data_IF_129979051790
#
_entry.id   IF_129979051790
#
_cell.length_a   1.000
_cell.length_b   1.000
_cell.length_c   1.000
_cell.angle_alpha   90.00
_cell.angle_beta   90.00
_cell.angle_gamma   90.00
#
_symmetry.space_group_name_H-M   'P 1'
#
loop_
_entity.id
_entity.type
_entity.pdbx_description
1 polymer ?
#
# COMPACT_ATOMS: atom_id res chain seq x y z
N UNK A 1 38.14 4.90 -7.13
CA UNK A 1 37.52 4.30 -7.21
C UNK A 1 35.98 3.65 -7.62
N UNK A 2 35.97 3.57 -8.70
CA UNK A 2 34.54 4.01 -9.45
C UNK A 2 33.20 2.92 -9.34
N UNK A 3 32.70 3.05 -8.34
CA UNK A 3 31.32 2.33 -7.69
C UNK A 3 30.41 2.26 -9.20
N UNK A 4 30.64 1.64 -10.02
CA UNK A 4 29.95 1.74 -11.12
C UNK A 4 28.08 1.94 -10.21
N UNK A 5 27.33 2.77 -10.32
CA UNK A 5 25.59 2.31 -10.13
C UNK A 5 24.97 1.13 -10.44
N UNK A 6 24.82 0.22 -9.73
CA UNK A 6 24.28 -0.68 -10.60
C UNK A 6 22.82 -0.34 -11.00
N UNK A 7 22.51 0.02 -12.29
CA UNK A 7 21.17 0.45 -12.43
C UNK A 7 19.86 -0.48 -12.71
N UNK A 8 19.28 -0.48 -11.50
CA UNK A 8 18.17 -1.04 -11.47
C UNK A 8 17.51 -1.45 -12.88
N UNK A 9 17.52 -2.72 -12.87
CA UNK A 9 16.59 -3.45 -14.37
C UNK A 9 15.81 -2.37 -14.90
N UNK A 10 15.44 -2.07 -16.16
CA UNK A 10 14.81 -0.68 -16.81
C UNK A 10 12.75 -1.61 -16.21
N UNK A 11 12.48 -1.10 -15.19
CA UNK A 11 11.03 -1.47 -15.02
C UNK A 11 9.92 -1.60 -16.33
N UNK A 12 9.54 -3.00 -16.26
CA UNK A 12 9.05 -3.06 -17.83
C UNK A 12 7.57 -2.31 -17.75
N UNK A 13 6.75 -2.00 -18.94
CA UNK A 13 6.14 -0.52 -19.13
C UNK A 13 4.67 -1.53 -18.44
N UNK A 14 4.63 -3.07 -18.32
CA UNK A 14 3.47 -3.31 -17.48
C UNK A 14 3.79 -4.55 -16.01
N UNK A 15 5.26 -3.90 -15.54
CA UNK A 15 5.38 -4.72 -14.42
C UNK A 15 4.49 -4.50 -13.07
N UNK A 16 4.07 -3.45 -12.79
CA UNK A 16 2.95 -3.17 -11.63
C UNK A 16 1.77 -3.70 -12.09
N UNK A 17 1.38 -3.75 -13.26
CA UNK A 17 0.07 -4.37 -13.57
C UNK A 17 0.31 -5.66 -13.44
N UNK A 18 1.28 -6.65 -14.23
CA UNK A 18 1.58 -8.38 -14.02
C UNK A 18 1.60 -8.47 -12.42
N UNK A 19 2.06 -7.73 -11.83
CA UNK A 19 2.05 -8.14 -10.10
C UNK A 19 0.92 -8.07 -9.33
N UNK A 20 0.35 -6.73 -9.43
CA UNK A 20 -1.13 -6.70 -9.16
C UNK A 20 -2.33 -8.29 -9.78
N UNK A 21 -2.17 -8.00 -11.21
CA UNK A 21 -2.96 -9.23 -11.39
C UNK A 21 -2.26 -10.45 -10.64
N UNK A 22 -1.53 -11.05 -10.37
CA UNK A 22 -0.83 -11.97 -10.28
C UNK A 22 -1.15 -12.44 -8.74
N UNK A 23 -0.71 -11.48 -7.73
CA UNK A 23 -1.02 -11.17 -6.51
C UNK A 23 -3.04 -11.75 -5.83
N UNK A 24 -3.33 -10.89 -6.87
CA UNK A 24 -5.07 -10.73 -6.96
C UNK A 24 -5.65 -11.74 -7.75
N UNK A 25 -5.39 -12.94 -8.39
CA UNK A 25 -5.66 -13.43 -10.02
C UNK A 25 -7.07 -14.36 -9.38
N UNK A 26 -7.54 -14.66 -7.67
CA UNK A 26 -8.69 -15.25 -7.74
C UNK A 26 -9.76 -14.65 -7.79
N UNK A 27 -9.67 -13.16 -7.54
CA UNK A 27 -11.00 -12.16 -7.71
C UNK A 27 -11.15 -12.37 -9.42
N UNK A 28 -9.91 -11.86 -9.88
CA UNK A 28 -10.06 -11.96 -11.80
C UNK A 28 -11.16 -13.28 -12.54
N UNK A 29 -10.24 -14.58 -11.87
CA UNK A 29 -10.93 -15.57 -12.13
C UNK A 29 -12.78 -15.71 -11.67
N UNK A 30 -12.66 -15.59 -10.39
CA UNK A 30 -14.18 -15.36 -9.61
C UNK A 30 -14.89 -14.31 -10.43
N UNK A 31 -14.40 -13.65 -10.78
CA UNK A 31 -15.39 -12.71 -11.43
C UNK A 31 -15.45 -12.64 -13.10
N UNK A 32 -14.77 -13.45 -13.88
CA UNK A 32 -15.18 -14.22 -14.81
C UNK A 32 -15.89 -15.15 -14.90
N UNK A 33 -15.74 -16.31 -13.81
CA UNK A 33 -16.89 -17.21 -13.56
C UNK A 33 -18.20 -16.45 -13.12
N UNK A 34 -18.20 -15.78 -12.91
CA UNK A 34 -19.63 -14.87 -12.22
C UNK A 34 -20.27 -14.34 -13.46
N UNK A 35 -19.82 -13.67 -14.48
CA UNK A 35 -19.79 -13.37 -15.62
C UNK A 35 -20.44 -14.17 -16.45
N UNK A 36 -19.52 -15.55 -16.81
CA UNK A 36 -20.16 -16.42 -17.18
C UNK A 36 -21.32 -17.38 -17.15
N UNK A 37 -21.13 -17.50 -15.92
CA UNK A 37 -22.60 -18.83 -15.46
C UNK A 37 -23.77 -17.56 -15.28
N UNK A 38 -23.96 -16.09 -14.69
CA UNK A 38 -25.14 -15.29 -14.75
C UNK A 38 -25.52 -15.00 -16.40
N UNK A 39 -24.90 -15.05 -16.82
CA UNK A 39 -24.74 -14.68 -18.57
C UNK A 39 -25.38 -15.92 -18.87
N UNK A 40 -24.91 -17.06 -18.81
CA UNK A 40 -25.41 -18.53 -19.07
C UNK A 40 -26.73 -18.57 -18.48
N UNK A 41 -27.01 -18.73 -17.71
CA UNK A 41 -28.48 -18.76 -16.78
C UNK A 41 -29.58 -17.47 -17.29
N UNK A 42 -29.30 -16.11 -17.67
CA UNK A 42 -29.82 -15.80 -18.18
C UNK A 42 -30.48 -15.83 -20.00
N UNK A 43 -28.86 -16.47 -20.55
CA UNK A 43 -30.12 -16.99 -22.11
C UNK A 43 -30.38 -18.43 -22.00
N UNK A 44 -30.26 -19.14 -21.18
CA UNK A 44 -30.91 -20.49 -20.73
C UNK A 44 -32.53 -19.85 -20.05
N UNK A 45 -32.74 -19.42 -18.95
CA UNK A 45 -33.97 -19.29 -18.35
C UNK A 45 -34.93 -18.03 -18.50
N UNK A 46 -35.59 -18.29 -19.37
CA UNK A 46 -36.78 -17.54 -20.22
C UNK A 46 -37.91 -17.39 -19.60
N UNK A 47 -38.17 -17.79 -18.35
CA UNK A 47 -39.10 -17.82 -17.25
C UNK A 47 -38.67 -16.71 -16.06
N UNK A 48 -37.79 -16.28 -16.23
CA UNK A 48 -37.06 -15.11 -15.36
C UNK A 48 -38.09 -13.52 -15.14
N UNK A 49 -38.14 -13.39 -14.15
CA UNK A 49 -39.01 -11.89 -14.07
C UNK A 49 -38.17 -11.26 -14.28
N UNK A 50 -39.01 -9.92 -15.31
CA UNK A 50 -37.98 -8.54 -15.96
C UNK A 50 -37.08 -8.28 -15.42
N UNK A 51 -37.97 -8.07 -14.08
CA UNK A 51 -36.46 -7.03 -12.85
C UNK A 51 -35.66 -7.86 -12.37
N UNK A 52 -35.81 -9.24 -12.48
CA UNK A 52 -34.61 -10.06 -11.83
C UNK A 52 -33.58 -10.26 -13.05
N UNK A 53 -34.10 -10.25 -14.00
CA UNK A 53 -33.13 -9.90 -15.14
C UNK A 53 -32.66 -8.85 -15.44
N UNK A 54 -33.06 -7.22 -15.06
CA UNK A 54 -32.31 -6.65 -15.12
C UNK A 54 -31.25 -6.15 -14.43
N UNK A 55 -31.84 -6.43 -12.90
CA UNK A 55 -31.18 -6.22 -11.67
C UNK A 55 -29.80 -7.97 -12.03
N UNK A 56 -29.57 -8.77 -12.94
CA UNK A 56 -28.66 -9.86 -12.88
C UNK A 56 -27.86 -8.87 -13.82
N UNK A 57 -28.48 -8.45 -14.82
CA UNK A 57 -27.23 -7.42 -16.17
C UNK A 57 -26.17 -6.57 -15.71
N UNK A 58 -27.14 -5.93 -14.32
CA UNK A 58 -26.63 -4.52 -13.63
C UNK A 58 -25.33 -5.30 -13.00
N UNK A 59 -26.04 -6.66 -12.32
CA UNK A 59 -24.74 -7.02 -11.30
C UNK A 59 -23.52 -7.76 -12.39
N UNK A 60 -23.69 -8.09 -13.79
CA UNK A 60 -22.66 -8.66 -14.65
C UNK A 60 -22.11 -7.24 -14.72
N UNK A 61 -22.49 -5.70 -15.19
CA UNK A 61 -22.19 -5.10 -15.33
C UNK A 61 -20.89 -4.80 -14.65
N UNK A 62 -21.74 -4.15 -13.13
CA UNK A 62 -20.37 -3.81 -12.42
C UNK A 62 -19.44 -4.83 -12.10
N UNK A 63 -19.51 -6.01 -12.17
CA UNK A 63 -18.72 -7.34 -12.36
C UNK A 63 -17.47 -7.15 -13.06
N UNK A 64 -17.31 -6.98 -14.30
CA UNK A 64 -16.80 -6.44 -15.42
C UNK A 64 -16.63 -5.27 -15.27
N UNK A 65 -17.02 -3.77 -14.93
CA UNK A 65 -16.35 -3.18 -14.52
C UNK A 65 -15.16 -3.01 -13.46
N UNK A 66 -15.76 -3.66 -12.23
CA UNK A 66 -14.69 -3.43 -11.14
C UNK A 66 -13.08 -3.85 -11.91
N UNK A 67 -13.81 -5.32 -12.14
CA UNK A 67 -12.01 -5.98 -12.96
C UNK A 67 -11.09 -5.24 -13.91
N UNK A 68 -12.23 -4.40 -14.81
CA UNK A 68 -11.05 -3.92 -15.78
C UNK A 68 -10.91 -2.77 -15.30
N UNK A 69 -11.73 -1.71 -14.40
CA UNK A 69 -11.25 -0.92 -13.74
C UNK A 69 -10.01 -0.64 -12.61
N UNK A 70 -9.76 -1.80 -11.98
CA UNK A 70 -9.01 -1.93 -10.98
C UNK A 70 -8.08 -2.29 -11.84
N UNK A 71 -7.44 -2.95 -13.23
CA UNK A 71 -6.41 -3.13 -13.81
C UNK A 71 -5.86 -1.66 -14.71
N UNK A 72 -7.07 -1.20 -14.99
CA UNK A 72 -6.94 0.53 -15.26
C UNK A 72 -6.11 1.09 -13.95
N UNK A 73 -6.40 1.28 -12.92
CA UNK A 73 -6.15 1.87 -11.93
C UNK A 73 -4.66 1.62 -11.35
N UNK A 74 -4.60 0.31 -11.72
CA UNK A 74 -3.27 -0.52 -11.08
C UNK A 74 -2.54 -0.02 -11.88
N UNK A 75 -2.10 -0.17 -13.42
CA UNK A 75 -1.44 -0.54 -14.26
C UNK A 75 -0.97 1.71 -14.35
N UNK A 76 -2.34 2.11 -13.98
CA UNK A 76 -2.27 3.86 -13.47
C UNK A 76 -1.11 4.59 -12.67
N UNK A 77 -1.45 3.98 -11.52
CA UNK A 77 -0.74 3.75 -9.94
C UNK A 77 0.70 3.42 -10.32
N UNK A 78 0.82 2.26 -10.44
CA UNK A 78 1.94 0.93 -10.42
C UNK A 78 3.07 1.66 -11.71
N UNK A 79 2.60 1.83 -12.92
CA UNK A 79 3.32 1.91 -14.21
C UNK A 79 3.53 2.96 -14.96
N UNK A 80 2.36 3.91 -14.41
CA UNK A 80 2.43 5.09 -15.35
C UNK A 80 2.62 6.35 -14.60
N UNK A 81 2.38 6.32 -13.22
CA UNK A 81 2.77 7.75 -12.64
C UNK A 81 4.15 7.68 -11.91
N UNK A 82 4.51 8.83 -11.64
CA UNK A 82 5.28 8.85 -10.74
C UNK A 82 5.86 8.28 -9.50
N UNK A 83 4.09 8.03 -8.76
CA UNK A 83 4.43 7.66 -7.51
C UNK A 83 5.69 6.38 -7.05
N UNK A 84 5.58 5.37 -8.23
CA UNK A 84 6.37 4.32 -7.41
C UNK A 84 7.81 3.91 -7.96
N UNK A 85 7.86 5.41 -8.60
CA UNK A 85 9.08 6.07 -8.78
C UNK A 85 10.29 6.33 -7.34
N UNK A 86 9.83 6.66 -6.67
CA UNK A 86 9.77 7.31 -5.42
C UNK A 86 10.74 8.70 -5.23
N UNK A 87 10.73 9.00 -6.70
CA UNK A 87 12.23 9.87 -6.90
C UNK A 87 11.38 11.79 -6.73
N UNK A 88 10.31 11.81 -6.14
CA UNK A 88 9.22 12.60 -5.55
C UNK A 88 9.84 12.71 -4.20
N UNK A 89 10.17 11.72 -3.43
CA UNK A 89 10.31 11.76 -1.71
C UNK A 89 11.25 12.91 -1.44
N UNK A 90 11.82 13.37 -1.62
CA UNK A 90 13.39 14.42 -1.41
C UNK A 90 12.90 15.81 -1.64
N UNK A 91 11.28 15.90 -2.39
CA UNK A 91 10.77 16.92 -2.70
C UNK A 91 9.44 17.09 -1.88
N UNK A 92 8.93 16.13 -1.25
CA UNK A 92 8.34 15.99 0.02
C UNK A 92 8.96 16.20 1.33
N UNK A 93 10.07 16.26 1.93
CA UNK A 93 10.63 16.04 2.63
C UNK A 93 10.63 17.55 3.09
N UNK A 94 11.00 17.83 4.81
CA UNK A 94 11.26 19.72 4.32
C UNK A 94 13.15 19.12 4.22
N UNK A 95 13.45 18.38 5.03
CA UNK A 95 15.38 18.43 4.70
C UNK A 95 15.61 16.37 3.90
N UNK A 96 16.96 16.38 3.58
CA UNK A 96 17.62 14.67 3.76
C UNK A 96 17.73 14.01 4.97
N UNK A 97 16.81 13.10 5.12
CA UNK A 97 16.85 12.24 6.59
C UNK A 97 18.64 11.96 6.38
N UNK A 98 18.87 11.65 7.87
CA UNK A 98 20.63 11.42 8.19
C UNK A 98 20.28 10.08 8.33
N UNK A 99 19.16 9.68 9.35
CA UNK A 99 18.98 8.34 9.93
C UNK A 99 17.35 8.04 9.45
N UNK A 100 17.34 7.18 8.52
CA UNK A 100 15.80 6.65 8.21
C UNK A 100 15.75 4.82 8.32
N UNK A 101 14.49 5.01 8.53
CA UNK A 101 13.48 3.31 8.67
C UNK A 101 12.64 3.04 7.68
N UNK A 102 12.50 2.41 6.98
CA UNK A 102 11.63 2.05 5.92
C UNK A 102 11.28 0.55 6.67
N UNK A 103 9.72 0.82 6.44
CA UNK A 103 8.94 -0.69 7.38
C UNK A 103 7.91 -0.90 6.45
N UNK A 104 8.21 -2.45 6.27
CA UNK A 104 7.04 -3.21 4.95
C UNK A 104 6.88 -3.97 5.56
N UNK A 105 5.16 -5.22 5.08
CA UNK A 105 5.20 -6.01 5.59
C UNK A 105 5.23 -7.44 4.52
N UNK A 106 6.41 -7.12 4.10
CA UNK A 106 7.02 -8.23 3.20
C UNK A 106 6.85 -8.09 1.90
N UNK A 107 6.40 -7.08 0.93
CA UNK A 107 7.03 -6.35 -0.21
C UNK A 107 7.81 -5.37 -0.38
N UNK A 108 9.19 -4.99 -0.17
CA UNK A 108 9.53 -4.05 -0.44
C UNK A 108 10.28 -3.12 -1.81
N UNK A 109 9.56 -2.96 -2.37
CA UNK A 109 9.70 -1.65 -3.20
C UNK A 109 10.78 -0.84 -3.86
N UNK A 110 11.03 -0.05 -2.25
CA UNK A 110 11.50 1.37 -1.82
C UNK A 110 12.57 1.28 -1.36
N UNK A 111 13.40 0.22 -0.30
CA UNK A 111 14.70 0.06 0.45
C UNK A 111 15.34 0.63 -0.29
N UNK A 112 15.32 0.13 -1.77
CA UNK A 112 16.95 -0.25 -2.58
C UNK A 112 16.80 1.64 -3.48
N UNK A 113 15.97 1.77 -3.86
CA UNK A 113 15.57 3.36 -4.08
C UNK A 113 15.76 4.14 -2.96
N UNK A 114 14.92 4.31 -2.19
CA UNK A 114 15.84 5.28 -0.54
C UNK A 114 17.40 4.81 -0.55
N UNK A 115 17.96 4.15 0.00
CA UNK A 115 19.56 3.91 -0.77
C UNK A 115 19.88 5.09 -1.43
N UNK A 116 19.59 5.03 -2.68
CA UNK A 116 19.99 6.01 -3.98
C UNK A 116 19.73 7.30 -3.40
N UNK A 117 18.49 7.57 -3.43
CA UNK A 117 18.28 9.14 -3.29
C UNK A 117 18.69 9.50 -2.03
N UNK A 118 19.20 8.48 -0.67
CA UNK A 118 19.80 9.45 0.27
C UNK A 118 21.27 8.66 0.59
N UNK A 119 21.98 8.92 -0.83
CA UNK A 119 23.66 7.78 -0.54
C UNK A 119 24.58 8.31 0.68
N UNK A 120 24.40 9.83 1.14
CA UNK A 120 24.74 10.02 2.52
C UNK A 120 24.16 9.40 4.34
N UNK A 121 23.21 8.60 4.07
CA UNK A 121 22.51 8.60 5.36
C UNK A 121 22.38 7.12 5.48
N UNK A 122 22.29 6.73 7.04
CA UNK A 122 22.30 5.91 7.67
C UNK A 122 20.65 5.43 7.38
N UNK A 123 20.48 4.03 6.24
CA UNK A 123 18.93 3.55 6.47
C UNK A 123 19.18 2.14 6.85
N UNK A 124 18.13 2.22 7.43
CA UNK A 124 17.40 0.59 8.30
C UNK A 124 15.95 0.14 7.25
N UNK A 125 16.09 -1.29 7.24
CA UNK A 125 14.60 -1.79 6.38
C UNK A 125 14.23 -2.91 7.47
N UNK A 126 13.01 -2.27 7.77
CA UNK A 126 12.45 -3.52 8.70
C UNK A 126 11.35 -4.13 8.26
N UNK A 127 10.89 -5.46 7.97
CA UNK A 127 10.02 -6.25 7.70
C UNK A 127 9.13 -6.45 9.04
N UNK A 128 7.97 -5.99 9.30
CA UNK A 128 7.01 -6.10 10.61
C UNK A 128 5.49 -7.12 10.03
N UNK A 129 5.78 -8.10 8.86
CA UNK A 129 4.99 -9.21 8.58
C UNK A 129 4.74 -9.97 9.82
N UNK A 130 3.02 -10.41 10.25
CA UNK A 130 2.91 -10.67 11.48
C UNK A 130 1.80 -11.80 10.43
N UNK A 131 1.99 -13.50 10.39
CA UNK A 131 1.20 -14.42 9.83
C UNK A 131 -0.57 -14.39 10.49
N UNK A 132 -0.51 -14.15 11.76
CA UNK A 132 -1.48 -14.62 12.81
C UNK A 132 -2.25 -13.01 12.09
N UNK A 133 -2.05 -12.05 12.31
CA UNK A 133 -2.60 -10.49 11.81
C UNK A 133 -2.71 -9.95 10.35
N UNK A 134 -1.95 -10.44 9.59
CA UNK A 134 -1.62 -9.93 8.05
C UNK A 134 -2.18 -11.42 7.44
N UNK A 135 -3.22 -12.03 7.33
CA UNK A 135 -4.12 -12.85 6.82
C UNK A 135 -4.13 -12.61 5.56
N UNK A 136 -4.10 -12.13 4.61
CA UNK A 136 -4.56 -11.14 3.00
C UNK A 136 -3.82 -12.72 2.37
N UNK A 137 -4.23 -13.24 1.51
CA UNK A 137 -3.66 -13.99 0.64
C UNK A 137 -2.75 -13.50 -0.80
N UNK A 138 -3.06 -11.82 -0.70
CA UNK A 138 -2.37 -11.52 -1.70
C UNK A 138 -0.56 -11.27 -1.19
N UNK A 139 -0.51 -10.55 0.08
CA UNK A 139 0.45 -10.55 0.59
C UNK A 139 1.28 -11.55 1.07
N UNK A 140 0.98 -12.82 1.23
CA UNK A 140 1.69 -13.91 1.35
C UNK A 140 1.83 -14.39 0.16
N UNK A 141 1.15 -14.17 -1.15
CA UNK A 141 1.88 -14.54 -2.43
C UNK A 141 2.84 -13.23 -2.80
N UNK A 142 2.60 -12.73 -2.76
CA UNK A 142 3.77 -11.33 -2.95
C UNK A 142 5.06 -11.78 -2.06
N UNK A 143 5.05 -12.26 -1.04
CA UNK A 143 5.89 -12.92 0.19
C UNK A 143 7.02 -13.94 -0.90
N UNK A 144 5.91 -14.83 -1.22
CA UNK A 144 6.47 -16.11 -1.40
C UNK A 144 7.32 -16.15 -2.62
N UNK A 145 6.58 -15.05 -3.67
CA UNK A 145 7.44 -14.23 -4.89
C UNK A 145 8.53 -13.55 -4.97
N UNK A 146 8.77 -12.80 -3.51
CA UNK A 146 9.73 -12.11 -3.32
C UNK A 146 11.42 -12.97 -2.55
N UNK A 147 10.83 -13.74 -2.27
CA UNK A 147 11.93 -15.01 -1.48
C UNK A 147 12.31 -14.28 -0.23
N UNK A 148 13.58 -14.22 0.07
CA UNK A 148 14.14 -14.07 1.18
C UNK A 148 14.72 -12.68 1.22
N UNK A 149 14.61 -11.53 2.22
CA UNK A 149 14.37 -10.55 2.18
C UNK A 149 15.89 -9.94 3.24
N UNK A 150 17.03 -8.80 2.93
CA UNK A 150 17.54 -8.34 3.40
C UNK A 150 16.97 -7.86 4.75
N UNK A 151 15.79 -7.21 4.73
CA UNK A 151 15.51 -6.88 5.67
C UNK A 151 15.50 -7.56 7.20
N UNK A 152 15.31 -6.70 8.28
CA UNK A 152 15.79 -7.08 9.41
C UNK A 152 13.78 -7.35 9.65
N UNK A 153 13.86 -8.76 10.20
CA UNK A 153 12.43 -9.24 11.16
C UNK A 153 12.35 -7.77 12.85
N UNK A 154 10.91 -7.34 11.96
CA UNK A 154 10.68 -6.58 13.13
C UNK A 154 9.37 -6.98 14.02
N UNK A 155 8.82 -7.08 15.41
CA UNK A 155 7.93 -7.06 16.10
C UNK A 155 7.28 -5.50 16.11
N UNK A 156 5.95 -5.43 15.59
CA UNK A 156 5.29 -4.41 15.01
C UNK A 156 5.02 -4.11 16.07
N UNK A 157 4.96 -4.72 17.22
CA UNK A 157 4.46 -4.66 18.75
C UNK A 157 5.99 -3.80 20.04
N UNK A 158 6.50 -4.19 19.31
CA UNK A 158 8.13 -3.82 20.06
C UNK A 158 9.40 -3.61 19.37
N UNK A 159 9.26 -2.57 18.28
CA UNK A 159 10.58 -2.46 17.64
C UNK A 159 12.42 -2.57 18.46
N UNK A 160 13.02 -2.87 17.91
CA UNK A 160 14.48 -3.60 18.39
C UNK A 160 15.31 -2.24 18.53
N UNK A 161 14.90 -0.89 18.51
CA UNK A 161 15.17 -0.04 18.29
C UNK A 161 15.41 1.04 19.77
N UNK A 162 16.87 2.21 20.27
CA UNK A 162 16.06 2.93 21.30
C UNK A 162 15.09 4.04 21.03
N UNK A 163 14.57 4.54 21.69
CA UNK A 163 13.76 6.04 21.66
C UNK A 163 14.51 7.13 20.92
N UNK A 164 13.83 8.06 19.75
CA UNK A 164 14.37 8.89 19.57
C UNK A 164 15.99 8.66 18.22
N UNK A 165 15.63 6.85 17.56
CA UNK A 165 16.56 6.87 16.77
C UNK A 165 17.09 7.28 15.27
N UNK A 166 15.14 7.14 14.77
CA UNK A 166 15.42 7.94 13.04
C UNK A 166 15.08 9.61 13.24
N UNK A 167 15.27 10.23 11.99
CA UNK A 167 14.73 11.71 11.78
C UNK A 167 13.71 11.07 10.57
N UNK A 168 13.60 10.26 10.53
CA UNK A 168 12.64 9.19 9.28
C UNK A 168 12.18 8.77 9.27
N UNK A 169 10.81 8.02 9.26
CA UNK A 169 10.58 6.76 9.22
C UNK A 169 9.43 6.67 7.78
N UNK A 170 9.66 6.25 6.61
CA UNK A 170 8.92 5.14 5.74
C UNK A 170 7.99 4.26 6.06
N UNK A 171 6.69 4.97 5.48
CA UNK A 171 5.63 3.55 5.41
C UNK A 171 5.28 3.61 4.40
N UNK A 172 5.59 2.94 3.22
CA UNK A 172 4.69 3.50 1.90
C UNK A 172 4.18 2.00 1.53
N UNK A 173 2.57 1.74 1.67
CA UNK A 173 1.80 1.00 1.09
C UNK A 173 2.20 -0.28 2.16
N UNK A 174 2.10 -0.14 3.24
CA UNK A 174 2.79 -1.31 4.36
C UNK A 174 1.69 -1.22 5.56
N UNK A 175 1.19 -0.03 6.10
CA UNK A 175 0.74 0.09 7.59
C UNK A 175 -0.87 0.11 7.26
N UNK A 176 -1.52 -0.49 6.45
CA UNK A 176 -2.76 -0.64 6.00
C UNK A 176 -2.51 -2.08 6.42
N UNK A 177 -1.97 -2.81 5.88
CA UNK A 177 -1.81 -4.06 6.41
C UNK A 177 -1.66 -4.64 8.17
N UNK A 178 -1.71 -4.06 8.84
CA UNK A 178 -2.17 -4.23 10.53
C UNK A 178 -3.62 -3.88 10.62
N UNK A 179 -4.30 -4.87 10.12
CA UNK A 179 -5.66 -5.13 10.11
C UNK A 179 -6.38 -4.71 11.49
N UNK A 180 -6.13 -5.14 12.93
CA UNK A 180 -6.34 -4.78 14.45
C UNK A 180 -6.46 -3.66 14.88
N UNK A 181 -7.35 -2.62 15.32
CA UNK A 181 -7.24 -1.71 15.82
C UNK A 181 -6.16 -1.59 17.03
N UNK A 182 -6.52 -2.49 17.38
CA UNK A 182 -5.55 -1.84 19.11
C UNK A 182 -3.92 -2.17 18.66
N UNK A 183 -3.86 -2.84 17.40
CA UNK A 183 -2.43 -3.53 17.25
C UNK A 183 -1.68 -2.25 16.58
N UNK A 184 -2.67 -1.07 15.65
CA UNK A 184 -2.22 -0.21 14.88
C UNK A 184 -2.13 0.73 15.87
N UNK A 185 -2.42 0.92 16.56
CA UNK A 185 -2.52 1.94 18.08
C UNK A 185 -1.34 1.50 18.55
N UNK A 186 -0.52 0.29 18.87
CA UNK A 186 0.71 0.06 19.58
C UNK A 186 1.57 0.21 18.18
N UNK A 187 1.50 0.25 16.97
CA UNK A 187 2.33 0.23 15.80
C UNK A 187 3.22 1.54 15.83
N UNK A 188 1.58 2.30 15.90
CA UNK A 188 1.70 3.95 15.82
C UNK A 188 2.59 4.82 17.40
N UNK A 189 2.24 3.78 18.33
CA UNK A 189 2.76 4.45 19.47
C UNK A 189 4.48 3.77 19.46
N UNK A 190 5.09 2.66 18.80
CA UNK A 190 6.07 2.61 18.57
C UNK A 190 6.97 3.58 17.36
N UNK A 191 6.40 3.80 16.33
CA UNK A 191 6.78 5.09 15.43
C UNK A 191 6.97 6.09 16.06
N UNK A 192 5.87 6.49 17.01
CA UNK A 192 6.41 8.04 18.08
C UNK A 192 7.56 7.60 18.57
N UNK A 193 7.61 6.58 19.24
CA UNK A 193 9.17 6.11 20.55
C UNK A 193 10.47 6.53 19.92
N UNK A 194 10.78 5.67 18.21
CA UNK A 194 11.81 5.54 17.81
C UNK A 194 11.73 6.75 16.74
N UNK A 195 10.77 8.04 16.93
CA UNK A 195 10.95 8.84 15.81
C UNK A 195 11.54 10.13 16.76
N UNK A 196 12.55 10.84 16.54
CA UNK A 196 13.65 12.12 16.97
C UNK A 196 12.26 12.68 17.40
N UNK A 197 12.54 13.81 17.75
CA UNK A 197 11.77 15.15 18.36
C UNK A 197 11.22 15.93 16.75
N UNK A 198 12.43 16.28 16.06
CA UNK A 198 11.94 16.74 14.66
C UNK A 198 11.86 15.93 14.01
N UNK A 199 12.27 14.51 14.01
CA UNK A 199 11.51 13.80 12.98
C UNK A 199 10.15 13.42 12.18
N UNK A 200 10.14 12.82 11.04
CA UNK A 200 8.90 13.31 10.12
C UNK A 200 8.48 11.34 9.56
N UNK A 201 7.24 11.21 9.92
CA UNK A 201 7.06 9.62 9.11
C UNK A 201 6.03 10.35 7.68
N UNK A 202 6.67 9.73 6.77
CA UNK A 202 6.13 9.47 5.51
C UNK A 202 5.15 8.18 5.38
N UNK A 203 3.85 8.88 4.94
CA UNK A 203 2.94 7.40 4.86
C UNK A 203 2.36 7.83 3.69
N UNK A 204 2.19 7.06 2.67
CA UNK A 204 2.04 6.39 1.30
C UNK A 204 0.60 5.67 1.50
N UNK A 205 -0.50 5.70 1.65
CA UNK A 205 -1.64 4.63 1.33
C UNK A 205 -2.81 5.16 0.56
N UNK A 206 -3.18 4.36 -0.17
CA UNK A 206 -4.62 4.10 -0.70
C UNK A 206 -5.42 4.72 0.23
N UNK A 207 -6.64 5.11 -0.59
CA UNK A 207 -7.53 5.53 0.67
C UNK A 207 -8.76 4.60 0.51
N UNK A 208 -9.63 4.60 1.84
CA UNK A 208 -10.82 3.95 1.37
C UNK A 208 -11.89 5.17 1.32
N UNK A 209 -12.25 5.35 -0.03
CA UNK A 209 -13.09 6.87 -0.84
C UNK A 209 -13.78 6.05 -1.62
N UNK A 210 -14.13 7.35 -2.24
CA UNK A 210 -15.40 6.56 -3.72
C UNK A 210 -14.71 6.94 -4.97
N UNK A 211 -13.20 6.95 -5.04
CA UNK A 211 -12.71 7.11 -6.06
C UNK A 211 -11.90 5.48 -6.04
N UNK A 212 -11.26 5.29 -4.57
CA UNK A 212 -10.85 3.61 -4.81
C UNK A 212 -12.43 2.56 -4.84
N UNK A 213 -13.41 3.63 -4.47
CA UNK A 213 -14.70 2.70 -4.70
C UNK A 213 -14.70 2.28 -5.98
N UNK A 214 -15.05 3.14 -6.68
CA UNK A 214 -15.20 3.30 -8.28
C UNK A 214 -13.94 2.35 -9.16
N UNK A 215 -13.16 2.48 -8.84
CA UNK A 215 -11.92 1.69 -9.50
C UNK A 215 -11.68 -0.07 -9.17
N UNK A 216 -11.89 -0.17 -7.35
CA UNK A 216 -11.19 -1.55 -6.99
C UNK A 216 -13.02 -2.38 -6.37
N UNK A 217 -14.05 -1.74 -6.73
CA UNK A 217 -15.27 -1.93 -6.20
C UNK A 217 -14.88 -2.65 -4.49
N UNK A 218 -15.56 -4.00 -3.83
CA UNK A 218 -15.80 -4.09 -2.69
C UNK A 218 -14.26 -4.39 -2.01
N UNK A 219 -13.32 -4.50 -3.05
CA UNK A 219 -11.58 -4.39 -2.98
C UNK A 219 -10.93 -2.96 -1.89
N UNK A 220 -11.77 -2.51 -2.14
CA UNK A 220 -11.72 -0.77 -1.16
C UNK A 220 -11.67 -0.72 0.36
N UNK A 221 -12.47 -1.75 0.37
CA UNK A 221 -13.04 -2.55 2.24
C UNK A 221 -11.33 -2.85 2.69
N UNK A 222 -10.32 -3.28 1.70
CA UNK A 222 -9.27 -3.67 2.06
C UNK A 222 -8.16 -2.14 2.52
N UNK A 223 -8.66 -0.92 1.74
CA UNK A 223 -7.91 0.19 2.40
C UNK A 223 -8.44 0.88 3.54
N UNK A 224 -7.66 1.90 4.33
CA UNK A 224 -8.00 2.50 5.68
C UNK A 224 -8.53 3.80 4.86
N UNK A 225 -9.82 4.16 5.65
CA UNK A 225 -10.05 5.51 5.53
C UNK A 225 -9.11 6.59 6.09
N UNK A 226 -8.78 7.84 5.58
CA UNK A 226 -7.59 8.71 5.45
C UNK A 226 -7.68 9.41 7.02
N UNK A 227 -9.46 9.38 7.52
CA UNK A 227 -9.51 9.51 9.12
C UNK A 227 -9.03 8.46 9.97
N UNK A 228 -8.57 7.66 9.85
CA UNK A 228 -8.48 6.65 10.86
C UNK A 228 -6.40 6.95 11.10
N UNK A 229 -5.83 7.12 9.79
CA UNK A 229 -4.41 8.07 10.23
C UNK A 229 -4.13 8.90 10.78
N UNK A 230 -5.25 10.20 10.74
CA UNK A 230 -5.53 11.70 11.57
C UNK A 230 -5.72 10.49 12.92
N UNK A 231 -6.65 9.94 13.22
CA UNK A 231 -7.09 9.47 14.44
C UNK A 231 -5.69 8.76 15.40
N UNK A 232 -4.91 7.90 14.69
CA UNK A 232 -3.68 7.07 15.00
C UNK A 232 -2.74 8.39 15.19
N UNK A 233 -2.64 9.47 14.43
CA UNK A 233 -1.62 10.63 14.37
C UNK A 233 -2.06 11.74 16.04
N UNK A 234 -3.13 11.85 15.85
CA UNK A 234 -3.55 12.62 17.03
C UNK A 234 -3.59 11.65 18.35
N UNK A 235 -4.25 10.71 18.61
CA UNK A 235 -3.59 9.30 19.44
C UNK A 235 -2.42 9.58 20.34
N UNK A 236 -1.21 9.19 19.48
CA UNK A 236 -0.30 8.82 19.51
C UNK A 236 0.73 10.29 19.09
N UNK A 237 0.50 11.33 19.76
CA UNK A 237 1.14 12.50 19.47
C UNK A 237 1.71 13.04 18.93
N UNK A 238 1.26 12.46 17.46
CA UNK A 238 2.04 12.81 16.20
C UNK A 238 0.24 13.94 15.75
N UNK A 239 0.87 14.89 14.38
CA UNK A 239 0.51 16.03 14.13
C UNK A 239 0.45 15.83 12.11
N UNK A 240 -0.34 15.93 11.46
CA UNK A 240 -0.18 15.93 9.68
C UNK A 240 0.33 17.41 9.61
N UNK A 241 1.68 17.37 9.06
CA UNK A 241 1.91 18.67 8.71
C UNK A 241 1.63 18.97 6.80
N UNK A 242 1.36 17.64 6.22
CA UNK A 242 1.03 17.70 4.99
C UNK A 242 0.25 16.93 4.47
N UNK A 243 -0.96 16.86 3.99
CA UNK A 243 -1.62 16.17 3.34
C UNK A 243 -1.46 16.26 1.82
N UNK A 244 -1.17 15.07 0.90
CA UNK A 244 -1.76 15.16 -0.31
C UNK A 244 -1.93 13.92 -1.46
N UNK A 245 -2.90 14.23 -1.85
CA UNK A 245 -2.65 13.23 -2.99
C UNK A 245 -1.91 13.41 -4.37
N UNK A 246 -1.45 12.61 -4.87
CA UNK A 246 -0.31 11.73 -5.62
C UNK A 246 -1.26 11.15 -7.06
N UNK A 247 -1.84 10.56 -6.93
CA UNK A 247 -2.80 9.87 -7.51
C UNK A 247 -4.52 10.08 -7.16
N UNK A 248 -5.77 9.76 -8.01
CA UNK A 248 -6.94 10.26 -7.40
C UNK A 248 -7.10 8.96 -6.15
N UNK A 249 -6.34 7.78 -6.60
CA UNK A 249 -6.17 7.05 -5.38
C UNK A 249 -5.29 6.59 -4.07
N UNK A 250 -4.18 7.62 -4.30
CA UNK A 250 -3.38 7.28 -3.04
C UNK A 250 -2.97 8.85 -2.21
N UNK A 251 -3.31 8.47 -1.15
CA UNK A 251 -2.58 9.64 -0.26
C UNK A 251 -1.26 10.05 0.43
N UNK A 252 -0.96 10.82 0.59
CA UNK A 252 0.60 10.90 1.19
C UNK A 252 0.19 12.02 2.18
N UNK A 253 0.74 11.39 3.41
CA UNK A 253 0.70 12.21 4.66
C UNK A 253 2.34 12.43 5.06
N UNK A 254 2.41 13.37 5.54
CA UNK A 254 3.48 13.67 6.44
C UNK A 254 3.08 14.21 7.78
N UNK A 255 4.13 13.42 8.58
CA UNK A 255 3.56 13.49 10.04
C UNK A 255 4.57 13.99 10.62
N UNK A 256 4.55 14.60 11.69
CA UNK A 256 5.70 14.86 12.78
C UNK A 256 5.37 14.57 14.54
N UNK A 257 6.34 15.06 15.11
CA UNK A 257 5.78 14.82 16.77
C UNK A 257 4.94 16.05 17.00
N UNK A 258 4.13 16.36 17.62
CA UNK A 258 3.43 17.26 18.30
C UNK A 258 4.24 17.98 19.61
N UNK A 259 4.46 18.89 19.73
CA UNK A 259 5.55 19.87 20.00
C UNK A 259 4.38 20.18 21.32
#
# INVERSE_FOLDING_TARGET
MNLSIGTQPARGQFDGLAKIARYNWPQYVGGFVTIWVVTAWLWTSQAVHPQLRLAAWIGVFFVAWWCIASLVASHWIYDRSELYRWTWIPTFLPAPPNRWLNLHAGLDESSKVLLQLFPNSSGRTGDFYDAKEMSEPSIRRAREEQGESDAEPIDFRSFPFADETFDTVFLLFAAHEIRCVASREIFFQELHRVLARSGKILLVEHARDLANFAAFGPGFFHFMPAREWRRLADLTGLQIMKEQRMTPFVKVMLMEKKI
#
